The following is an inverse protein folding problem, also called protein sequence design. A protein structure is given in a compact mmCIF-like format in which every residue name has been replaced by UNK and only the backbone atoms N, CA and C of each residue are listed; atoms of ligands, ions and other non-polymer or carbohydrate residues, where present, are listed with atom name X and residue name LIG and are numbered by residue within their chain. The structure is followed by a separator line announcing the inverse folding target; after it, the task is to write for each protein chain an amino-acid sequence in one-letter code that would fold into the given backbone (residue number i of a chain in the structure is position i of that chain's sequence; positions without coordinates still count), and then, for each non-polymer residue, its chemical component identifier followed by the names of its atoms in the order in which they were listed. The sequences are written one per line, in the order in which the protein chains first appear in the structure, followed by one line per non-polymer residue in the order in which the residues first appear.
data_IF_887298636396
#
_entry.id   IF_887298636396
#
_cell.length_a   1.000
_cell.length_b   1.000
_cell.length_c   1.000
_cell.angle_alpha   90.00
_cell.angle_beta   90.00
_cell.angle_gamma   90.00
#
_symmetry.space_group_name_H-M   'P 1'
#
loop_
_entity.id
_entity.type
_entity.pdbx_description
1 polymer ?
#
# COMPACT_ATOMS: atom_id res chain seq x y z
N UNK A 1 8.20 -6.84 55.34
CA UNK A 1 7.58 -8.31 54.57
C UNK A 1 8.49 -9.07 54.15
N UNK A 2 8.69 -10.22 54.22
CA UNK A 2 9.38 -10.96 53.60
C UNK A 2 8.18 -12.03 52.36
N UNK A 3 8.71 -11.37 51.18
CA UNK A 3 7.89 -12.15 50.10
C UNK A 3 7.96 -13.38 49.82
N UNK A 4 7.87 -14.92 50.40
CA UNK A 4 8.20 -16.04 50.12
C UNK A 4 8.94 -15.89 48.83
N UNK A 5 9.44 -16.85 48.35
CA UNK A 5 9.83 -16.71 47.07
C UNK A 5 9.32 -17.70 46.10
N UNK A 6 8.20 -18.84 47.16
CA UNK A 6 7.63 -19.46 45.95
C UNK A 6 6.24 -18.50 45.42
N UNK A 7 5.93 -17.33 46.36
CA UNK A 7 5.02 -16.72 45.73
C UNK A 7 5.25 -15.70 44.26
N UNK A 8 6.85 -15.32 44.87
CA UNK A 8 6.59 -14.45 43.95
C UNK A 8 7.49 -15.15 42.18
N UNK A 9 7.43 -16.47 42.77
CA UNK A 9 7.22 -17.17 41.27
C UNK A 9 6.42 -17.73 40.61
N UNK A 10 5.29 -17.63 41.56
CA UNK A 10 4.16 -18.21 40.95
C UNK A 10 3.15 -17.03 40.50
N UNK A 11 3.70 -15.84 40.90
CA UNK A 11 2.85 -14.35 40.76
C UNK A 11 3.77 -13.95 38.84
N UNK A 12 5.13 -14.39 38.92
CA UNK A 12 5.68 -14.12 37.71
C UNK A 12 5.49 -14.94 36.69
N UNK A 13 4.71 -16.07 36.96
CA UNK A 13 4.33 -17.36 35.73
C UNK A 13 3.03 -17.12 35.32
N UNK A 14 2.31 -16.13 36.04
CA UNK A 14 0.80 -15.67 35.62
C UNK A 14 0.80 -14.80 34.42
N UNK A 15 1.72 -13.59 35.06
CA UNK A 15 2.02 -12.48 34.19
C UNK A 15 2.50 -13.01 32.80
N UNK A 16 3.80 -13.82 32.71
CA UNK A 16 3.76 -14.63 30.90
C UNK A 16 2.87 -15.13 30.75
N UNK A 17 1.94 -15.84 30.62
CA UNK A 17 0.77 -16.70 30.31
C UNK A 17 -0.23 -15.54 29.34
N UNK A 18 -0.48 -14.65 30.56
CA UNK A 18 -1.00 -13.22 30.11
C UNK A 18 -0.92 -12.59 28.70
N UNK A 19 0.50 -12.79 28.47
CA UNK A 19 1.37 -11.70 27.26
C UNK A 19 0.60 -12.96 25.48
N UNK A 20 0.40 -13.78 25.60
CA UNK A 20 0.47 -14.56 24.63
C UNK A 20 -1.04 -15.13 24.29
N UNK A 21 -2.47 -14.01 24.33
CA UNK A 21 -3.23 -13.95 24.01
C UNK A 21 -3.71 -12.90 23.26
N UNK A 22 -3.43 -11.94 23.04
CA UNK A 22 -3.64 -10.77 22.75
C UNK A 22 -3.46 -10.91 21.02
N UNK A 23 -3.99 -11.27 20.25
CA UNK A 23 -3.86 -11.47 18.80
C UNK A 23 -4.58 -12.40 17.99
N UNK A 24 -5.55 -12.81 18.01
CA UNK A 24 -6.45 -12.99 16.33
C UNK A 24 -7.86 -13.25 17.04
N UNK A 25 -8.47 -12.20 17.44
CA UNK A 25 -9.69 -12.59 17.50
C UNK A 25 -10.92 -11.62 16.43
N UNK A 26 -11.70 -12.63 15.41
CA UNK A 26 -12.24 -12.17 14.15
C UNK A 26 -11.79 -11.09 13.18
N UNK A 27 -12.43 -11.40 11.87
CA UNK A 27 -13.79 -11.46 11.52
C UNK A 27 -13.97 -12.48 10.10
N UNK A 28 -14.79 -13.55 10.90
CA UNK A 28 -15.54 -14.55 9.72
C UNK A 28 -16.79 -13.62 9.27
N UNK A 29 -16.70 -13.28 8.10
CA UNK A 29 -17.78 -12.95 7.56
C UNK A 29 -18.29 -13.46 6.66
N UNK A 30 -19.17 -14.09 6.58
CA UNK A 30 -19.71 -14.65 5.42
C UNK A 30 -20.05 -13.98 3.59
N UNK A 31 -19.61 -15.03 3.35
CA UNK A 31 -20.04 -15.54 2.03
C UNK A 31 -21.44 -14.36 1.50
N UNK A 32 -21.19 -13.83 0.44
CA UNK A 32 -22.30 -13.45 -0.74
C UNK A 32 -21.88 -12.45 -1.58
N UNK A 33 -21.28 -12.25 -2.32
CA UNK A 33 -21.10 -11.66 -3.51
C UNK A 33 -19.65 -12.03 -4.53
N UNK A 34 -19.50 -13.11 -4.47
CA UNK A 34 -18.21 -13.52 -5.63
C UNK A 34 -18.86 -13.40 -7.00
N UNK A 35 -19.02 -12.02 -7.45
CA UNK A 35 -19.75 -11.57 -9.11
C UNK A 35 -18.11 -11.75 -9.75
N UNK A 36 -18.62 -12.49 -10.29
CA UNK A 36 -16.96 -12.89 -11.60
C UNK A 36 -16.70 -11.60 -12.61
N UNK A 37 -15.56 -11.06 -12.04
CA UNK A 37 -15.30 -9.56 -12.48
C UNK A 37 -14.28 -10.14 -13.46
N UNK A 38 -14.87 -10.73 -14.85
CA UNK A 38 -14.38 -11.08 -16.04
C UNK A 38 -13.02 -10.20 -15.92
N UNK A 39 -11.83 -11.33 -16.09
CA UNK A 39 -10.17 -10.69 -16.51
C UNK A 39 -10.44 -9.71 -17.69
N UNK A 40 -10.37 -8.38 -17.00
CA UNK A 40 -9.68 -7.50 -18.33
C UNK A 40 -8.72 -6.26 -17.90
N UNK A 41 -7.90 -6.96 -17.94
CA UNK A 41 -6.23 -6.37 -17.47
C UNK A 41 -6.12 -5.48 -18.12
N UNK A 42 -6.59 -4.00 -18.67
CA UNK A 42 -6.23 -2.99 -19.32
C UNK A 42 -5.19 -2.57 -18.56
N UNK A 43 -3.78 -2.56 -18.81
CA UNK A 43 -2.85 -1.92 -18.19
C UNK A 43 -3.15 -0.55 -18.50
N UNK A 44 -3.22 0.18 -17.44
CA UNK A 44 -3.03 1.74 -17.14
C UNK A 44 -1.91 1.89 -16.31
N UNK A 45 -1.25 1.98 -17.21
CA UNK A 45 0.61 2.73 -16.72
C UNK A 45 0.77 3.84 -17.17
N UNK A 46 -0.35 4.36 -17.36
CA UNK A 46 0.03 5.63 -18.37
C UNK A 46 -0.10 6.82 -17.11
N UNK A 47 -0.13 6.78 -15.85
CA UNK A 47 -0.83 7.76 -14.89
C UNK A 47 0.07 7.56 -13.72
N UNK A 48 0.52 6.48 -13.72
CA UNK A 48 1.54 5.96 -12.65
C UNK A 48 3.00 7.13 -13.07
N UNK A 49 3.21 7.45 -14.48
CA UNK A 49 4.26 8.71 -14.64
C UNK A 49 4.39 9.73 -14.61
N UNK A 50 3.35 10.21 -14.31
CA UNK A 50 2.87 11.38 -14.23
C UNK A 50 2.94 12.28 -12.52
N UNK A 51 2.61 10.99 -11.82
CA UNK A 51 2.61 11.41 -10.17
C UNK A 51 4.28 11.01 -9.61
N UNK A 52 5.28 10.28 -10.25
CA UNK A 52 6.40 10.14 -9.83
C UNK A 52 7.53 11.31 -9.96
N UNK A 53 6.26 12.11 -10.75
CA UNK A 53 7.14 13.86 -10.73
C UNK A 53 7.21 14.34 -9.58
N UNK A 54 7.91 14.00 -8.67
CA UNK A 54 8.91 14.86 -7.67
C UNK A 54 9.74 16.21 -8.52
N UNK A 55 9.55 17.07 -8.80
CA UNK A 55 10.12 18.05 -8.81
C UNK A 55 11.62 17.84 -9.00
N UNK A 56 11.99 17.64 -10.31
CA UNK A 56 13.66 17.73 -10.29
C UNK A 56 13.45 18.31 -12.39
N UNK A 57 13.91 19.52 -12.18
CA UNK A 57 14.10 20.41 -13.51
C UNK A 57 14.76 20.39 -14.97
N UNK A 58 14.37 20.63 -15.64
CA UNK A 58 15.16 20.82 -16.83
C UNK A 58 13.80 20.59 -18.12
N UNK A 59 13.43 21.23 -18.70
CA UNK A 59 13.87 21.91 -19.64
C UNK A 59 14.79 21.61 -20.02
N UNK A 60 15.46 20.72 -21.06
CA UNK A 60 16.04 20.61 -21.96
C UNK A 60 16.35 19.38 -22.56
N UNK A 61 15.94 19.24 -24.34
CA UNK A 61 15.89 18.43 -24.38
C UNK A 61 16.52 17.26 -24.37
N UNK A 62 16.48 15.57 -24.20
CA UNK A 62 17.12 14.52 -25.06
C UNK A 62 16.30 13.39 -25.94
N UNK A 63 15.49 13.69 -27.16
CA UNK A 63 15.49 12.32 -27.56
C UNK A 63 14.78 11.19 -27.06
N UNK A 64 13.21 11.29 -27.17
CA UNK A 64 12.24 10.31 -28.11
C UNK A 64 13.06 8.51 -27.55
N UNK A 65 13.65 8.09 -27.04
CA UNK A 65 14.06 6.79 -26.39
C UNK A 65 13.20 6.10 -25.19
N UNK A 66 12.12 5.25 -26.23
CA UNK A 66 11.18 4.40 -25.25
C UNK A 66 12.34 3.48 -24.95
N UNK A 67 13.03 3.48 -23.79
CA UNK A 67 13.57 2.91 -22.56
C UNK A 67 12.23 2.48 -21.75
N UNK A 68 11.39 1.43 -22.20
CA UNK A 68 11.09 0.37 -21.37
C UNK A 68 11.80 -0.11 -20.39
N UNK A 69 11.94 0.31 -19.38
CA UNK A 69 12.84 -0.30 -18.29
C UNK A 69 12.34 -1.35 -18.51
N UNK A 70 13.80 -2.41 -18.20
CA UNK A 70 14.18 -3.52 -18.66
C UNK A 70 13.54 -4.44 -17.16
N UNK A 71 12.68 -3.96 -16.27
CA UNK A 71 11.92 -4.62 -15.40
C UNK A 71 10.65 -4.96 -15.66
N UNK A 72 10.48 -6.32 -15.88
CA UNK A 72 9.03 -6.90 -16.15
C UNK A 72 8.16 -6.55 -15.09
N UNK A 73 6.78 -6.55 -14.83
CA UNK A 73 6.03 -6.74 -13.97
C UNK A 73 5.89 -7.54 -13.35
N UNK A 74 6.06 -6.35 -11.76
CA UNK A 74 6.35 -7.16 -10.64
C UNK A 74 4.62 -7.41 -9.76
N UNK A 75 4.64 -9.04 -10.26
CA UNK A 75 3.81 -9.84 -9.90
C UNK A 75 3.48 -9.76 -8.50
N UNK A 76 2.74 -9.19 -7.71
CA UNK A 76 2.13 -8.95 -6.29
C UNK A 76 1.30 -9.70 -5.91
N UNK A 77 1.37 -10.35 -4.63
CA UNK A 77 0.49 -11.68 -4.22
C UNK A 77 -0.83 -11.35 -4.08
N UNK A 78 -1.97 -11.45 -3.57
CA UNK A 78 -3.14 -10.74 -3.25
C UNK A 78 -2.95 -10.92 -1.56
N UNK A 79 -2.43 -11.67 -0.91
CA UNK A 79 -1.74 -10.98 0.41
C UNK A 79 -0.97 -9.81 0.79
N UNK A 80 -0.25 -9.62 -0.57
CA UNK A 80 0.70 -7.81 -0.01
C UNK A 80 -0.44 -6.83 -0.44
N UNK A 81 -1.20 -7.20 -1.96
CA UNK A 81 -2.09 -6.00 -1.74
C UNK A 81 -3.05 -6.18 -1.03
N UNK A 82 -3.93 -6.88 0.19
CA UNK A 82 -4.68 -7.01 1.05
C UNK A 82 -4.05 -6.27 2.10
N UNK A 83 -2.88 -6.50 2.57
CA UNK A 83 -2.46 -5.80 3.75
C UNK A 83 -2.10 -4.11 3.15
N UNK A 84 -1.45 -3.66 2.06
CA UNK A 84 -1.38 -2.53 1.95
C UNK A 84 -2.58 -1.90 1.95
N UNK A 85 -3.71 -2.32 0.94
CA UNK A 85 -5.36 -1.84 1.25
C UNK A 85 -5.57 -1.72 2.72
N UNK A 86 -5.11 -2.49 3.58
CA UNK A 86 -5.61 -2.44 4.73
C UNK A 86 -5.05 -1.59 5.70
N UNK A 87 -3.61 -1.37 5.36
CA UNK A 87 -2.98 0.09 6.03
C UNK A 87 -4.02 0.97 5.09
N UNK A 88 -3.85 1.42 4.57
CA UNK A 88 -4.68 2.59 3.41
C UNK A 88 -6.05 2.54 4.21
N UNK A 89 -7.10 1.65 4.48
CA UNK A 89 -8.56 1.61 4.66
C UNK A 89 -8.30 2.37 6.29
N UNK A 90 -7.20 2.03 6.73
CA UNK A 90 -7.11 2.60 8.25
C UNK A 90 -7.29 4.07 8.33
N UNK A 91 -6.46 4.71 7.26
CA UNK A 91 -6.49 5.90 7.44
C UNK A 91 -7.98 7.15 7.14
N UNK A 92 -8.05 7.97 8.36
CA UNK A 92 -9.27 8.82 7.80
C UNK A 92 -9.22 9.52 7.04
N UNK A 93 -8.44 9.89 6.04
CA UNK A 93 -8.87 10.73 4.64
C UNK A 93 -8.96 9.58 3.30
N UNK A 94 -8.00 8.68 4.03
CA UNK A 94 -8.76 7.48 2.76
C UNK A 94 -9.56 7.12 2.56
N UNK A 95 -10.48 7.19 4.10
CA UNK A 95 -11.63 6.58 4.35
C UNK A 95 -12.87 7.39 3.89
N UNK A 96 -12.67 8.73 4.10
CA UNK A 96 -13.08 9.95 3.40
C UNK A 96 -13.04 9.93 2.04
N UNK A 97 -11.84 9.88 1.49
CA UNK A 97 -11.91 9.36 -0.31
C UNK A 97 -12.99 8.78 -0.86
N UNK A 98 -13.12 7.45 0.18
CA UNK A 98 -13.74 6.08 -0.39
C UNK A 98 -15.37 6.64 -0.01
N UNK A 99 -15.94 7.02 1.02
CA UNK A 99 -16.89 7.44 0.99
C UNK A 99 -17.14 8.77 -0.05
N UNK A 100 -16.50 9.05 -0.63
CA UNK A 100 -16.79 10.74 -1.64
C UNK A 100 -16.95 10.02 -3.01
N UNK A 101 -16.77 8.48 -3.04
CA UNK A 101 -16.77 7.67 -4.34
C UNK A 101 -15.72 7.19 -5.24
N UNK A 102 -14.79 7.38 -4.46
CA UNK A 102 -13.42 6.86 -4.63
C UNK A 102 -13.67 5.20 -4.81
N UNK A 103 -12.41 4.73 -5.57
CA UNK A 103 -12.83 3.22 -5.81
C UNK A 103 -11.15 2.53 -6.11
N UNK A 104 -10.61 1.75 -5.03
CA UNK A 104 -8.87 1.28 -5.56
C UNK A 104 -8.82 0.43 -6.58
N UNK A 105 -8.16 1.01 -7.52
CA UNK A 105 -8.24 0.40 -8.77
C UNK A 105 -6.77 -0.59 -8.65
N UNK A 106 -5.63 -0.84 -7.96
CA UNK A 106 -4.99 -1.22 -7.95
C UNK A 106 -3.69 -0.73 -6.82
N UNK A 107 -2.79 -1.58 -6.42
CA UNK A 107 -1.52 -1.80 -5.79
C UNK A 107 -0.30 -1.46 -6.64
N UNK A 108 0.59 -0.61 -6.35
CA UNK A 108 1.75 -0.57 -6.32
C UNK A 108 3.28 -0.92 -5.87
N UNK A 109 3.67 -1.74 -5.66
CA UNK A 109 4.87 -1.88 -4.74
C UNK A 109 6.04 -0.90 -5.28
N UNK A 110 6.51 -0.47 -4.16
CA UNK A 110 7.75 0.86 -4.41
C UNK A 110 8.72 -0.48 -3.79
N UNK A 111 9.69 -1.03 -5.33
CA UNK A 111 10.76 -1.78 -4.64
C UNK A 111 12.20 -1.27 -4.23
N UNK A 112 13.41 -0.99 -2.85
CA UNK A 112 14.28 -0.49 -2.84
C UNK A 112 14.79 -2.05 -2.79
N UNK A 113 16.03 -1.82 -3.58
CA UNK A 113 17.30 -2.72 -3.46
C UNK A 113 18.32 -2.06 -2.71
N UNK A 114 19.49 -2.58 -2.01
CA UNK A 114 20.42 -2.38 -0.82
C UNK A 114 21.68 -2.96 -0.90
N UNK A 115 22.05 -2.51 -1.18
CA UNK A 115 23.94 -3.00 -0.96
C UNK A 115 24.38 -3.09 0.50
N UNK A 116 24.00 -4.26 1.28
CA UNK A 116 25.05 -4.01 2.93
C UNK A 116 26.10 -3.85 3.07
N UNK A 117 26.84 -3.91 3.89
CA UNK A 117 28.19 -3.52 4.31
C UNK A 117 29.12 -4.59 3.94
N UNK A 118 28.48 -5.76 3.71
CA UNK A 118 29.04 -7.12 3.84
C UNK A 118 28.92 -7.33 2.28
N UNK A 119 28.44 -6.53 1.42
CA UNK A 119 28.17 -6.70 -0.15
C UNK A 119 26.88 -7.54 -0.46
N UNK A 120 26.03 -7.90 0.70
CA UNK A 120 25.00 -8.42 0.22
C UNK A 120 23.96 -7.74 -0.20
N UNK A 121 23.41 -7.98 -1.05
CA UNK A 121 22.07 -6.83 -2.11
C UNK A 121 20.87 -7.78 -1.59
N UNK A 122 20.00 -6.91 -1.02
CA UNK A 122 18.80 -7.31 -0.40
C UNK A 122 17.42 -6.66 -1.34
N UNK A 123 16.19 -6.85 -1.86
CA UNK A 123 15.67 -6.47 -2.42
C UNK A 123 14.19 -6.33 -1.73
N UNK A 124 13.20 -5.58 -1.92
CA UNK A 124 11.99 -5.32 -0.49
C UNK A 124 11.27 -4.27 -1.00
N UNK A 125 10.07 -4.41 -0.54
CA UNK A 125 9.22 -3.43 -1.03
C UNK A 125 9.04 -2.84 0.43
N UNK A 126 9.18 -1.77 0.26
CA UNK A 126 9.58 -0.93 1.38
C UNK A 126 8.36 0.01 1.69
N UNK A 127 7.46 0.87 0.73
CA UNK A 127 6.41 1.07 0.31
C UNK A 127 5.42 0.58 -0.31
N UNK A 128 4.34 1.24 -0.75
CA UNK A 128 3.67 1.16 -1.86
C UNK A 128 2.72 2.11 -2.14
N UNK A 129 1.96 1.96 -3.35
CA UNK A 129 1.08 3.34 -4.03
C UNK A 129 -0.42 2.34 -3.95
N UNK A 130 -1.21 2.90 -2.99
CA UNK A 130 -2.71 2.61 -3.44
C UNK A 130 -3.15 3.57 -4.53
N UNK A 131 -3.74 3.19 -5.60
CA UNK A 131 -4.57 3.64 -6.44
C UNK A 131 -5.93 3.75 -6.40
N UNK A 132 -6.25 5.35 -6.46
CA UNK A 132 -7.79 5.14 -6.78
C UNK A 132 -8.49 6.04 -7.65
N UNK A 133 -9.64 5.72 -8.15
CA UNK A 133 -10.47 6.33 -8.88
C UNK A 133 -11.53 6.88 -8.77
N UNK A 134 -12.42 7.91 -8.90
CA UNK A 134 -13.84 8.50 -8.84
C UNK A 134 -14.55 8.05 -10.14
N UNK A 135 -13.50 8.76 -11.06
CA UNK A 135 -14.19 9.15 -12.39
C UNK A 135 -13.03 8.92 -13.49
N UNK A 136 -13.34 9.26 -14.67
CA UNK A 136 -12.30 9.54 -15.61
C UNK A 136 -11.37 10.69 -14.96
N UNK A 137 -11.81 11.53 -14.64
CA UNK A 137 -10.89 12.73 -14.56
C UNK A 137 -10.22 13.29 -12.91
N UNK A 138 -10.94 12.07 -12.09
CA UNK A 138 -10.83 12.04 -10.29
C UNK A 138 -9.75 10.72 -10.30
N UNK A 139 -8.72 11.33 -9.99
CA UNK A 139 -7.76 10.16 -9.39
C UNK A 139 -6.95 10.10 -7.86
N UNK A 140 -6.34 9.48 -7.32
CA UNK A 140 -5.87 9.49 -6.32
C UNK A 140 -4.68 8.91 -5.99
N UNK A 141 -3.48 9.36 -5.45
CA UNK A 141 -2.82 8.38 -4.88
C UNK A 141 -2.46 8.21 -3.65
N UNK A 142 -2.16 7.32 -2.87
CA UNK A 142 -2.00 6.78 -1.40
C UNK A 142 -0.31 6.15 -1.18
N UNK A 143 0.14 6.98 -0.73
CA UNK A 143 1.09 6.65 -0.46
C UNK A 143 1.08 5.87 1.09
N UNK A 144 2.04 4.91 1.10
CA UNK A 144 1.93 3.44 2.33
C UNK A 144 3.24 3.60 2.74
N UNK A 145 3.58 3.60 3.69
CA UNK A 145 4.92 2.73 4.52
C UNK A 145 4.40 1.73 4.97
N UNK A 146 5.12 0.75 4.76
CA UNK A 146 4.99 -0.82 4.99
C UNK A 146 5.91 -1.22 6.43
N UNK A 147 6.52 -0.51 6.40
CA UNK A 147 7.49 -0.57 7.94
C UNK A 147 6.98 -0.21 9.36
N UNK A 148 6.25 1.31 8.81
CA UNK A 148 5.99 1.99 9.82
C UNK A 148 3.98 1.79 10.03
N UNK A 149 3.72 1.14 8.79
CA UNK A 149 1.97 1.09 8.83
C UNK A 149 1.02 1.55 8.80
N UNK A 150 1.45 2.62 8.19
CA UNK A 150 0.44 3.73 7.81
C UNK A 150 0.52 4.76 6.33
N UNK A 151 -0.14 5.60 6.35
CA UNK A 151 -0.01 6.37 5.26
C UNK A 151 0.77 7.19 5.33
N UNK A 152 1.81 7.75 4.66
CA UNK A 152 2.42 8.97 4.31
C UNK A 152 2.05 10.29 3.55
N UNK A 153 1.47 9.89 2.13
CA UNK A 153 0.80 10.71 1.64
C UNK A 153 -0.23 10.94 1.04
N UNK A 154 -0.70 11.68 0.73
CA UNK A 154 -1.84 11.33 0.15
C UNK A 154 -2.14 12.67 -1.28
N UNK A 155 -2.26 12.21 -2.56
CA UNK A 155 -2.29 13.04 -3.84
C UNK A 155 -3.25 12.76 -4.27
N UNK A 156 -4.16 13.99 -4.57
CA UNK A 156 -5.43 13.68 -5.65
C UNK A 156 -5.07 14.58 -6.63
N UNK A 157 -5.55 14.13 -7.94
CA UNK A 157 -5.13 14.93 -9.25
C UNK A 157 -6.88 15.03 -9.90
N UNK A 158 -7.33 16.63 -9.76
CA UNK A 158 -8.76 16.54 -10.42
C UNK A 158 -8.33 17.29 -11.81
N UNK A 159 -8.82 16.63 -12.96
CA UNK A 159 -9.03 16.89 -14.05
C UNK A 159 -10.01 17.16 -14.55
N UNK A 160 -10.04 18.86 -15.96
CA UNK A 160 -11.31 18.98 -16.77
C UNK A 160 -11.36 18.47 -17.77
N UNK A 161 -12.62 17.96 -18.38
CA UNK A 161 -13.04 16.80 -19.10
C UNK A 161 -13.72 17.82 -20.11
N UNK A 162 -13.44 18.53 -21.35
CA UNK A 162 -14.39 18.88 -22.03
C UNK A 162 -14.20 18.24 -23.69
N UNK A 163 -15.72 17.57 -23.57
CA UNK A 163 -16.12 16.63 -24.64
C UNK A 163 -16.26 17.40 -25.97
N UNK A 164 -16.22 17.20 -27.52
CA UNK A 164 -16.18 18.04 -28.44
C UNK A 164 -16.88 16.88 -29.35
N UNK A 165 -17.94 17.57 -29.99
CA UNK A 165 -18.95 16.87 -30.78
C UNK A 165 -18.39 16.16 -31.96
#
# INVERSE_FOLDING_TARGET
MNIDKRKALILLSLVAVAAITSGIVLNAYTLANASPVANGEKSWNGFAGWIDGRMMAGIYGWSHGRVHGCYGFVEVSEEFKENVINIAKSDQDVQNLLNDGYNITGVRPIIKTIVEGDGNVVTKATSAIVMLEKDTASHASVWVDLEEGKVTEIVILTGTVIEKP
#
